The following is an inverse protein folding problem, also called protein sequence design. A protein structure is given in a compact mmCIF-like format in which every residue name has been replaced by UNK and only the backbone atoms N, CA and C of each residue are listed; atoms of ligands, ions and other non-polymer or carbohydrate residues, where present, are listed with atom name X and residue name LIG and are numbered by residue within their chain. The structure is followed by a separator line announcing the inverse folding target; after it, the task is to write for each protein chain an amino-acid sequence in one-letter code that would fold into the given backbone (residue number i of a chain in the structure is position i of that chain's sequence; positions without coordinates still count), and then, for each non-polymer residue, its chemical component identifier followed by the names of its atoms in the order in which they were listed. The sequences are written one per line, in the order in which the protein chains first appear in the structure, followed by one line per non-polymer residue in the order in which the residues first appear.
data_IF_916066939418
#
_entry.id   IF_916066939418
#
_cell.length_a   1.000
_cell.length_b   1.000
_cell.length_c   1.000
_cell.angle_alpha   90.00
_cell.angle_beta   90.00
_cell.angle_gamma   90.00
#
_symmetry.space_group_name_H-M   'P 1'
#
loop_
_entity.id
_entity.type
_entity.pdbx_description
1 polymer ?
#
# COMPACT_ATOMS: atom_id res chain seq x y z
N UNK A 1 -3.06 31.71 -7.69
CA UNK A 1 -2.99 30.20 -6.91
C UNK A 1 -1.95 29.89 -7.37
N UNK A 2 -0.52 29.35 -6.28
CA UNK A 2 -0.05 28.30 -6.19
C UNK A 2 -0.32 27.40 -7.18
N UNK A 3 0.44 26.92 -8.44
CA UNK A 3 -0.10 25.63 -8.60
C UNK A 3 0.40 24.44 -7.67
N UNK A 4 -0.55 23.82 -7.01
CA UNK A 4 -0.36 22.40 -6.21
C UNK A 4 0.83 21.64 -7.16
N UNK A 5 1.65 21.26 -7.06
CA UNK A 5 2.68 20.15 -7.73
C UNK A 5 2.19 19.46 -6.93
N UNK A 6 0.91 18.70 -7.68
CA UNK A 6 0.45 17.10 -7.90
C UNK A 6 1.29 16.17 -7.89
N UNK A 7 1.47 15.12 -6.80
CA UNK A 7 2.38 13.96 -6.87
C UNK A 7 1.37 12.86 -6.99
N UNK A 8 2.49 12.21 -8.38
CA UNK A 8 1.43 10.87 -9.31
C UNK A 8 2.50 10.07 -8.76
N UNK A 9 1.73 9.14 -7.45
CA UNK A 9 3.01 7.78 -6.99
C UNK A 9 1.85 6.46 -6.66
N UNK A 10 2.01 5.31 -6.07
CA UNK A 10 1.42 4.44 -5.35
C UNK A 10 1.13 4.66 -4.03
N UNK A 11 -0.24 4.69 -3.45
CA UNK A 11 -0.82 4.60 -2.39
C UNK A 11 -1.44 2.98 -2.07
N UNK A 12 -1.14 2.72 -1.31
CA UNK A 12 -1.36 1.70 -0.09
C UNK A 12 -2.42 1.92 1.15
N UNK A 13 -3.75 1.47 0.52
CA UNK A 13 -4.62 1.35 1.82
C UNK A 13 -4.77 0.54 2.53
N UNK A 14 -4.50 0.30 4.15
CA UNK A 14 -5.18 -0.72 4.71
C UNK A 14 -6.00 -0.61 5.57
N UNK A 15 -6.87 -1.68 5.68
CA UNK A 15 -8.61 -1.10 6.61
C UNK A 15 -8.85 -2.57 7.26
N UNK A 16 -8.80 -2.62 8.21
CA UNK A 16 -9.17 -3.80 9.48
C UNK A 16 -10.65 -4.44 9.42
N UNK A 17 -10.90 -5.76 8.79
CA UNK A 17 -11.82 -5.65 8.66
C UNK A 17 -13.19 -5.77 9.63
N UNK A 18 -14.29 -5.04 9.82
CA UNK A 18 -15.50 -5.21 11.08
C UNK A 18 -14.93 -4.57 12.17
N UNK A 19 -14.01 -3.32 12.11
CA UNK A 19 -13.23 -2.83 13.29
C UNK A 19 -14.76 -1.93 13.91
N UNK A 20 -15.60 -1.24 13.44
CA UNK A 20 -16.64 -0.71 14.14
C UNK A 20 -16.97 -1.74 14.38
N UNK A 21 -17.41 -3.09 14.96
CA UNK A 21 -17.70 -3.99 15.92
C UNK A 21 -16.82 -4.62 17.14
N UNK A 22 -15.63 -3.95 16.90
CA UNK A 22 -14.86 -4.15 17.96
C UNK A 22 -15.11 -3.22 19.04
N UNK A 23 -14.74 -3.42 20.60
CA UNK A 23 -14.88 -2.40 21.36
C UNK A 23 -13.43 -1.55 21.60
N UNK A 24 -13.74 -0.34 22.12
CA UNK A 24 -12.62 0.93 22.07
C UNK A 24 -11.34 0.16 22.28
N UNK A 25 -11.30 -0.53 23.66
CA UNK A 25 -9.74 -1.38 23.81
C UNK A 25 -9.61 -1.93 23.05
N UNK A 26 -10.20 -3.12 22.21
CA UNK A 26 -9.66 -4.22 20.83
C UNK A 26 -9.20 -3.28 19.96
N UNK A 27 -10.05 -1.89 19.77
CA UNK A 27 -9.99 -0.88 18.68
C UNK A 27 -8.67 -0.67 18.96
N UNK A 28 -8.39 -0.19 20.05
CA UNK A 28 -6.56 0.47 20.56
C UNK A 28 -5.16 -0.65 20.24
N UNK A 29 -5.93 -1.89 21.11
CA UNK A 29 -4.84 -2.35 20.68
C UNK A 29 -4.45 -3.34 19.48
N UNK A 30 -5.01 -3.59 18.04
CA UNK A 30 -4.88 -3.64 17.20
C UNK A 30 -4.29 -2.52 16.14
N UNK A 31 -4.81 -1.26 16.60
CA UNK A 31 -4.24 -0.52 15.62
C UNK A 31 -2.47 -0.44 16.17
N UNK A 32 -2.65 -0.34 17.45
CA UNK A 32 -1.05 0.15 18.04
C UNK A 32 -0.35 -1.16 17.53
N UNK A 33 -0.85 -2.47 17.60
CA UNK A 33 -0.08 -3.64 17.10
C UNK A 33 0.22 -3.38 15.73
N UNK A 34 -0.72 -2.98 14.51
CA UNK A 34 -0.62 -2.86 13.28
C UNK A 34 0.71 -1.92 13.28
N UNK A 35 0.36 -0.53 13.32
CA UNK A 35 1.65 0.77 13.63
C UNK A 35 2.56 0.19 13.93
N UNK A 36 3.21 -0.51 14.77
CA UNK A 36 4.42 -1.22 15.64
C UNK A 36 4.97 -1.73 14.53
N UNK A 37 4.00 -2.65 14.11
CA UNK A 37 4.60 -4.12 13.73
C UNK A 37 4.61 -3.38 12.31
N UNK A 38 4.10 -2.77 11.42
CA UNK A 38 4.35 -2.68 10.14
C UNK A 38 5.97 -1.79 10.18
N UNK A 39 5.57 -0.40 10.86
CA UNK A 39 6.98 -0.39 11.09
C UNK A 39 8.45 -0.72 11.36
N UNK A 40 8.16 -2.17 12.17
CA UNK A 40 9.45 -2.61 12.49
C UNK A 40 9.59 -3.12 11.22
N UNK A 41 8.35 -3.77 10.67
CA UNK A 41 8.69 -4.69 9.39
C UNK A 41 9.11 -3.55 8.18
N UNK A 42 8.98 -2.58 8.26
CA UNK A 42 9.48 -1.85 6.81
C UNK A 42 10.99 -1.43 7.58
N UNK A 43 11.31 -1.18 8.58
CA UNK A 43 12.66 -0.91 9.12
C UNK A 43 13.80 -1.86 8.76
N UNK A 44 13.12 -3.27 8.82
CA UNK A 44 13.71 -4.22 8.81
C UNK A 44 13.69 -4.47 6.94
N UNK A 45 13.10 -4.29 6.54
CA UNK A 45 12.91 -4.16 4.52
C UNK A 45 14.18 -3.28 4.75
N UNK A 46 14.64 -2.20 5.47
CA UNK A 46 15.43 -1.20 4.50
C UNK A 46 17.29 -1.06 5.42
N UNK A 47 17.18 -2.56 6.45
CA UNK A 47 18.50 -2.54 6.72
C UNK A 47 19.28 -3.12 5.61
N UNK A 48 19.04 -3.46 4.58
CA UNK A 48 19.68 -4.46 3.03
C UNK A 48 19.99 -2.72 2.49
N UNK A 49 19.24 -1.89 2.71
CA UNK A 49 19.05 -1.03 1.58
C UNK A 49 19.68 0.11 1.91
N UNK A 50 20.25 1.55 0.84
CA UNK A 50 21.05 3.00 1.04
C UNK A 50 19.09 3.74 1.62
N UNK A 51 18.48 3.13 1.99
CA UNK A 51 17.04 3.73 2.20
C UNK A 51 16.49 4.23 3.32
N UNK A 52 15.87 5.24 3.75
CA UNK A 52 15.42 5.25 5.26
C UNK A 52 13.71 5.39 5.09
N UNK A 53 13.13 5.04 6.12
CA UNK A 53 11.61 5.33 5.76
C UNK A 53 11.32 6.65 5.19
N UNK A 54 11.62 7.90 5.29
CA UNK A 54 11.15 9.24 4.50
C UNK A 54 11.20 9.15 3.42
N UNK A 55 12.59 8.28 2.85
CA UNK A 55 12.68 8.26 1.70
C UNK A 55 11.72 6.97 1.15
N UNK A 56 10.91 5.88 1.54
CA UNK A 56 10.42 5.15 0.70
C UNK A 56 9.05 5.87 1.07
N UNK A 57 8.51 6.21 2.13
CA UNK A 57 7.27 6.68 2.18
C UNK A 57 7.03 8.65 2.84
N UNK A 58 6.42 8.92 1.92
CA UNK A 58 6.35 10.45 2.13
C UNK A 58 5.50 10.33 3.79
N UNK A 59 4.33 9.66 3.56
CA UNK A 59 3.33 10.08 4.65
C UNK A 59 2.31 9.16 5.19
N UNK A 60 1.75 8.79 6.15
CA UNK A 60 0.53 7.92 6.11
C UNK A 60 -0.58 8.83 6.83
N UNK A 61 -2.23 8.69 6.48
CA UNK A 61 -3.21 9.63 6.69
C UNK A 61 -3.81 8.23 6.94
N UNK A 62 -4.49 8.94 8.49
CA UNK A 62 -5.55 7.39 9.35
C UNK A 62 -6.66 7.67 8.70
N UNK A 63 -7.62 6.56 8.49
CA UNK A 63 -8.50 6.91 8.30
C UNK A 63 -9.61 6.38 9.44
N UNK A 64 -8.83 5.79 10.76
CA UNK A 64 -9.79 5.30 12.21
C UNK A 64 -9.86 3.91 12.24
N UNK A 65 -10.28 3.17 11.39
CA UNK A 65 -9.85 1.71 11.09
C UNK A 65 -8.70 1.28 10.07
N UNK A 66 -7.96 2.09 9.96
CA UNK A 66 -6.61 1.66 8.86
C UNK A 66 -6.01 3.04 8.53
N UNK A 67 -5.63 2.56 7.44
CA UNK A 67 -4.15 3.92 6.97
C UNK A 67 -3.94 3.55 5.43
N UNK A 68 -3.64 4.77 4.88
CA UNK A 68 -3.28 5.63 4.27
C UNK A 68 -1.79 4.91 3.74
N UNK A 69 -1.06 4.33 3.10
CA UNK A 69 0.73 4.93 2.71
C UNK A 69 0.77 5.53 1.59
N UNK A 70 1.55 6.32 1.95
CA UNK A 70 1.90 7.23 0.26
C UNK A 70 3.10 6.79 0.01
N UNK A 71 3.45 6.23 -1.54
CA UNK A 71 5.14 6.21 -1.37
C UNK A 71 5.75 7.33 -2.13
N UNK A 72 7.21 6.76 -1.71
CA UNK A 72 7.90 7.95 -2.51
C UNK A 72 7.42 7.72 -4.36
N UNK A 73 7.49 9.19 -5.27
CA UNK A 73 7.38 8.30 -6.67
C UNK A 73 8.20 7.95 -7.27
N UNK A 74 9.32 8.32 -6.80
CA UNK A 74 10.77 7.56 -7.88
C UNK A 74 10.75 5.86 -7.42
N UNK A 75 9.93 5.60 -6.68
CA UNK A 75 9.12 4.12 -6.29
C UNK A 75 8.20 3.43 -6.40
N UNK A 76 7.91 3.99 -7.55
CA UNK A 76 6.42 3.67 -8.25
C UNK A 76 6.31 2.58 -9.01
N UNK A 77 5.03 1.74 -8.24
CA UNK A 77 5.37 0.00 -8.89
C UNK A 77 5.79 -0.76 -7.72
N UNK A 78 6.35 -0.07 -6.59
CA UNK A 78 6.85 -1.09 -5.68
C UNK A 78 5.68 -1.13 -4.14
N UNK A 79 4.68 -0.40 -4.16
CA UNK A 79 3.25 -0.30 -3.49
C UNK A 79 2.72 -1.18 -3.75
N UNK A 80 2.65 -2.15 -4.74
CA UNK A 80 2.23 -3.29 -5.21
C UNK A 80 2.69 -4.46 -3.79
N UNK A 81 4.36 -4.43 -3.94
CA UNK A 81 5.26 -5.35 -3.61
C UNK A 81 4.78 -5.00 -1.52
N UNK A 82 4.69 -3.72 -1.47
CA UNK A 82 4.52 -3.14 0.14
C UNK A 82 3.64 -3.67 0.17
N UNK A 83 2.44 -3.58 0.00
CA UNK A 83 1.12 -4.07 -0.06
C UNK A 83 0.85 -5.67 0.22
N UNK A 84 1.29 -6.08 -0.65
CA UNK A 84 1.62 -7.81 -0.44
C UNK A 84 2.25 -8.12 1.15
N UNK A 85 3.74 -7.40 1.42
CA UNK A 85 4.41 -7.59 2.76
C UNK A 85 3.67 -7.43 3.81
N UNK A 86 2.75 -6.20 3.69
CA UNK A 86 1.49 -5.65 4.79
C UNK A 86 0.79 -7.05 4.83
N UNK A 87 0.02 -7.37 4.10
CA UNK A 87 -0.66 -8.66 3.98
C UNK A 87 -0.07 -9.41 4.72
N UNK A 88 1.06 -9.91 3.91
CA UNK A 88 1.73 -11.08 4.66
C UNK A 88 1.61 -11.26 6.48
N UNK A 89 2.15 -10.13 6.73
CA UNK A 89 1.75 -9.95 8.32
C UNK A 89 0.54 -10.24 9.42
N UNK A 90 -0.51 -10.38 8.10
CA UNK A 90 -2.23 -10.08 8.94
C UNK A 90 -2.09 -11.72 9.82
N UNK A 91 -1.94 -12.27 9.14
CA UNK A 91 -2.00 -13.80 9.08
C UNK A 91 -0.96 -13.86 10.66
N UNK A 92 -0.07 -13.25 11.15
CA UNK A 92 0.61 -13.08 12.69
C UNK A 92 -0.08 -12.45 13.72
N UNK A 93 -1.17 -11.16 13.26
CA UNK A 93 -1.59 -10.58 14.04
C UNK A 93 -2.96 -11.70 14.54
N UNK A 94 -3.67 -12.32 13.47
CA UNK A 94 -4.91 -13.20 14.01
C UNK A 94 -4.99 -14.47 14.79
N UNK A 95 -3.39 -14.39 14.69
CA UNK A 95 -2.92 -15.95 15.93
C UNK A 95 -2.26 -15.29 17.28
N UNK A 96 -2.26 -13.66 17.13
CA UNK A 96 -2.33 -12.60 18.63
C UNK A 96 -3.43 -12.77 19.20
N UNK A 97 -4.58 -12.10 18.48
CA UNK A 97 -5.51 -11.55 18.40
C UNK A 97 -7.01 -12.26 17.86
N UNK A 98 -7.58 -13.15 18.52
CA UNK A 98 -8.63 -14.13 17.83
C UNK A 98 -9.64 -13.37 17.66
N UNK A 99 -10.02 -11.76 18.15
CA UNK A 99 -11.10 -11.01 17.75
C UNK A 99 -10.86 -10.47 16.36
N UNK A 100 -9.48 -10.42 15.92
CA UNK A 100 -8.76 -9.39 14.78
C UNK A 100 -9.80 -10.65 13.49
N UNK A 101 -10.40 -9.88 12.51
CA UNK A 101 -11.39 -10.68 11.44
C UNK A 101 -10.11 -10.62 10.17
N UNK A 102 -9.11 -9.88 10.13
CA UNK A 102 -7.78 -9.49 9.03
C UNK A 102 -8.20 -8.12 8.96
N UNK A 103 -7.37 -8.02 7.46
CA UNK A 103 -7.15 -6.62 6.79
C UNK A 103 -8.11 -6.71 5.30
N UNK A 104 -8.09 -6.19 4.72
CA UNK A 104 -7.97 -5.27 3.66
C UNK A 104 -7.18 -4.35 3.21
N UNK A 105 -6.40 -5.10 1.88
CA UNK A 105 -5.30 -3.82 1.29
C UNK A 105 -5.87 -3.59 -0.12
N UNK A 106 -5.45 -2.24 -0.43
CA UNK A 106 -5.93 -1.67 -1.86
C UNK A 106 -4.88 -0.87 -2.24
N UNK A 107 -4.43 -1.35 -3.26
CA UNK A 107 -3.22 -0.39 -4.21
C UNK A 107 -3.19 0.30 -5.62
N UNK A 108 -3.45 1.55 -5.36
CA UNK A 108 -3.99 2.12 -6.46
C UNK A 108 -2.42 2.80 -6.66
N UNK A 109 -1.97 3.75 -8.14
CA UNK A 109 -1.13 4.72 -8.55
C UNK A 109 -2.19 5.67 -9.13
N UNK A 110 -1.90 6.72 -8.15
CA UNK A 110 -3.00 8.19 -8.27
C UNK A 110 -2.24 9.20 -8.19
N UNK A 111 -2.99 10.49 -7.94
CA UNK A 111 -2.53 11.78 -7.89
C UNK A 111 -3.22 12.43 -6.33
N UNK A 112 -2.01 12.78 -5.61
CA UNK A 112 -2.36 13.50 -4.26
C UNK A 112 -1.55 14.60 -4.20
N UNK A 113 -1.89 15.63 -3.36
CA UNK A 113 -1.85 17.05 -3.31
C UNK A 113 -0.88 17.40 -1.61
N UNK A 114 -0.29 17.56 -1.42
CA UNK A 114 0.80 17.62 -0.27
C UNK A 114 -0.19 18.98 0.91
N UNK A 115 -0.41 19.32 1.74
CA UNK A 115 -0.82 20.25 2.30
C UNK A 115 -0.49 20.12 4.37
N UNK A 116 -0.73 21.68 4.61
CA UNK A 116 -0.12 21.61 6.26
C UNK A 116 -1.26 21.77 6.63
N UNK A 117 -1.52 20.41 8.16
CA UNK A 117 -2.77 20.63 9.08
C UNK A 117 -2.97 21.84 9.65
N UNK A 118 -3.63 21.93 10.85
CA UNK A 118 -3.91 22.90 11.46
C UNK A 118 -3.03 22.87 12.72
N UNK A 119 -2.37 21.70 12.67
CA UNK A 119 -0.97 21.43 13.76
C UNK A 119 0.38 21.76 13.45
N UNK A 120 0.35 21.75 11.61
CA UNK A 120 1.93 22.13 11.10
C UNK A 120 2.33 20.79 10.82
N UNK A 121 1.40 19.97 10.58
CA UNK A 121 1.82 18.38 10.46
C UNK A 121 2.08 18.24 8.74
N UNK A 122 2.53 17.73 7.98
CA UNK A 122 2.18 17.15 6.28
C UNK A 122 1.44 16.79 6.51
N UNK A 123 0.33 16.36 5.69
CA UNK A 123 -0.66 15.75 5.05
C UNK A 123 -1.19 15.47 4.07
N UNK A 124 -2.25 14.60 3.36
CA UNK A 124 -1.99 14.46 1.98
C UNK A 124 -3.62 14.69 1.55
N UNK A 125 -4.48 14.88 0.44
CA UNK A 125 -5.70 14.58 -0.19
C UNK A 125 -4.94 14.83 -1.39
N UNK A 126 -6.34 14.12 -2.36
CA UNK A 126 -6.50 14.18 -3.56
C UNK A 126 -7.29 12.87 -4.22
N UNK A 127 -6.92 13.13 -5.74
CA UNK A 127 -8.16 11.63 -6.03
C UNK A 127 -7.76 10.42 -6.05
N UNK A 128 -6.44 10.02 -5.71
CA UNK A 128 -5.81 9.10 -6.07
C UNK A 128 -5.63 8.35 -4.65
N UNK A 129 -6.62 9.01 -3.46
CA UNK A 129 -6.67 8.69 -2.76
C UNK A 129 -8.43 7.92 -2.19
N UNK A 130 -9.01 8.74 -2.62
CA UNK A 130 -10.85 8.58 -2.83
C UNK A 130 -10.83 7.17 -3.90
N UNK A 131 -9.84 7.61 -5.25
CA UNK A 131 -9.82 6.14 -5.90
C UNK A 131 -9.20 4.42 -5.69
N UNK A 132 -8.28 4.85 -4.40
CA UNK A 132 -7.79 3.71 -3.85
C UNK A 132 -8.57 2.92 -2.47
N UNK A 133 -9.46 4.17 -1.94
CA UNK A 133 -10.97 3.43 -1.27
C UNK A 133 -11.94 2.51 -2.00
N UNK A 134 -12.20 3.12 -3.05
CA UNK A 134 -13.16 2.06 -4.00
C UNK A 134 -12.72 0.70 -4.24
N UNK A 135 -11.17 0.70 -4.67
CA UNK A 135 -11.08 -0.90 -4.42
C UNK A 135 -11.38 -1.61 -3.70
N UNK A 136 -11.43 -1.43 -2.29
CA UNK A 136 -12.08 -2.28 -1.48
C UNK A 136 -13.60 -2.45 -1.28
N UNK A 137 -14.31 -1.70 -1.97
CA UNK A 137 -15.43 -1.67 -2.08
C UNK A 137 -15.98 -3.12 -2.87
N UNK A 138 -14.93 -3.58 -3.15
CA UNK A 138 -14.87 -5.23 -3.75
C UNK A 138 -15.49 -6.48 -3.42
N UNK A 139 -16.37 -6.95 -3.29
CA UNK A 139 -17.09 -7.95 -2.23
C UNK A 139 -16.24 -9.06 -2.36
N UNK A 140 -15.23 -9.58 -3.11
CA UNK A 140 -14.66 -11.02 -3.53
C UNK A 140 -13.33 -10.63 -2.59
N UNK A 141 -13.07 -9.85 -1.36
CA UNK A 141 -11.92 -9.99 -0.94
C UNK A 141 -11.76 -11.59 -0.09
N UNK A 142 -10.61 -12.31 -0.49
CA UNK A 142 -10.07 -13.03 0.25
C UNK A 142 -8.64 -12.64 0.92
N UNK A 143 -8.81 -12.82 2.49
CA UNK A 143 -7.99 -12.17 3.14
C UNK A 143 -6.47 -12.58 3.03
N UNK A 144 -6.32 -13.24 2.06
CA UNK A 144 -4.44 -13.31 1.85
C UNK A 144 -4.24 -13.02 0.22
N UNK A 145 -5.66 -12.02 -0.30
CA UNK A 145 -5.07 -11.01 -1.41
C UNK A 145 -5.05 -9.25 -1.48
N UNK A 146 -4.47 -8.99 -2.16
CA UNK A 146 -4.29 -6.81 -2.37
C UNK A 146 -4.54 -7.42 -3.26
N UNK A 147 -5.93 -5.97 -3.22
CA UNK A 147 -6.66 -5.72 -4.37
C UNK A 147 -5.71 -4.28 -5.03
N UNK A 148 -5.45 -5.07 -6.32
CA UNK A 148 -4.43 -3.50 -7.19
C UNK A 148 -5.16 -3.26 -8.52
N UNK A 149 -4.98 -1.54 -8.54
CA UNK A 149 -6.35 -1.41 -9.56
C UNK A 149 -5.18 -1.35 -10.96
N UNK A 150 -6.10 -1.07 -12.16
CA UNK A 150 -4.85 -1.23 -13.31
C UNK A 150 -3.97 -0.39 -13.09
N UNK A 151 -3.68 0.74 -13.05
CA UNK A 151 -2.81 1.65 -12.97
C UNK A 151 -1.88 1.12 -11.82
N UNK A 152 -1.82 0.82 -10.75
CA UNK A 152 -1.12 0.18 -10.02
C UNK A 152 -0.43 -1.36 -10.57
N UNK A 153 -1.20 -1.93 -11.14
CA UNK A 153 -0.98 -2.95 -11.92
C UNK A 153 0.64 -2.72 -13.22
N UNK A 154 0.01 -1.62 -13.87
CA UNK A 154 0.62 -1.12 -14.80
C UNK A 154 2.35 -0.49 -14.63
N UNK A 155 2.60 -0.01 -13.57
CA UNK A 155 3.27 0.32 -12.70
C UNK A 155 4.14 -0.47 -12.04
N UNK A 156 3.73 -1.57 -11.53
CA UNK A 156 3.98 -2.33 -11.19
C UNK A 156 5.32 -3.50 -12.63
N UNK A 157 4.26 -3.55 -13.84
CA UNK A 157 4.87 -3.90 -14.71
C UNK A 157 5.77 -3.57 -15.16
N UNK A 158 6.03 -1.80 -15.08
CA UNK A 158 6.99 -0.58 -15.66
C UNK A 158 8.32 -1.03 -14.97
N UNK A 159 7.92 -1.17 -12.74
CA UNK A 159 9.19 -1.19 -12.24
C UNK A 159 9.71 -2.73 -12.22
N UNK A 160 9.08 -3.37 -12.53
CA UNK A 160 9.89 -4.76 -12.66
C UNK A 160 10.31 -5.07 -14.27
N UNK A 161 10.37 -3.87 -15.22
CA UNK A 161 11.09 -3.59 -16.36
C UNK A 161 12.57 -3.06 -15.75
N UNK A 162 12.99 -2.15 -14.97
CA UNK A 162 13.57 -1.46 -14.69
C UNK A 162 14.66 -2.13 -13.62
N UNK A 163 13.87 -2.54 -12.83
CA UNK A 163 14.57 -3.71 -11.81
C UNK A 163 14.36 -5.11 -12.11
N UNK A 164 15.15 -5.57 -13.04
CA UNK A 164 14.80 -7.22 -13.25
C UNK A 164 15.48 -8.28 -12.11
N UNK A 165 16.28 -7.96 -10.89
CA UNK A 165 16.40 -8.70 -9.68
C UNK A 165 15.04 -8.99 -9.33
N UNK A 166 14.05 -8.06 -9.24
CA UNK A 166 12.69 -7.91 -8.31
C UNK A 166 11.59 -8.93 -9.48
N UNK A 167 11.82 -8.82 -10.94
CA UNK A 167 11.23 -9.57 -11.24
C UNK A 167 11.43 -11.08 -11.05
N UNK A 168 12.78 -11.49 -10.82
CA UNK A 168 13.49 -12.80 -10.28
C UNK A 168 13.05 -12.92 -9.27
N UNK A 169 12.94 -12.36 -8.22
CA UNK A 169 12.56 -12.54 -6.71
C UNK A 169 11.10 -12.70 -6.92
N UNK A 170 10.35 -12.09 -7.38
CA UNK A 170 8.62 -12.34 -7.79
C UNK A 170 8.54 -13.78 -8.17
N UNK A 171 9.19 -14.26 -9.15
CA UNK A 171 9.27 -15.78 -9.70
C UNK A 171 9.50 -16.21 -8.87
N UNK A 172 10.32 -16.33 -7.61
CA UNK A 172 10.86 -17.23 -7.04
C UNK A 172 10.42 -17.65 -5.62
N UNK A 173 8.75 -16.23 -5.84
CA UNK A 173 8.12 -16.31 -4.63
C UNK A 173 6.54 -16.44 -4.83
N UNK A 174 6.71 -17.48 -6.31
CA UNK A 174 5.10 -17.36 -6.65
C UNK A 174 4.29 -16.47 -6.71
N UNK A 175 5.06 -15.14 -7.24
CA UNK A 175 3.64 -13.97 -7.68
C UNK A 175 2.46 -14.46 -8.73
N UNK A 176 1.39 -14.73 -8.14
CA UNK A 176 0.06 -14.88 -9.02
C UNK A 176 -0.49 -13.45 -8.79
N UNK A 177 -1.63 -13.10 -10.07
CA UNK A 177 -2.66 -12.41 -9.81
C UNK A 177 -4.18 -13.17 -10.50
N UNK A 178 -4.96 -12.37 -10.13
CA UNK A 178 -6.41 -13.09 -11.08
C UNK A 178 -6.49 -12.67 -12.24
N UNK A 179 -7.22 -12.53 -13.18
CA UNK A 179 -8.42 -12.28 -14.13
C UNK A 179 -8.46 -10.27 -13.56
N UNK A 180 -8.50 -9.59 -14.55
CA UNK A 180 -9.32 -8.66 -14.21
C UNK A 180 -10.67 -8.55 -13.76
N UNK A 181 -10.82 -8.23 -12.56
CA UNK A 181 -12.08 -7.59 -12.39
C UNK A 181 -12.79 -6.21 -12.90
N UNK A 182 -13.48 -5.87 -13.20
CA UNK A 182 -14.69 -4.84 -14.01
C UNK A 182 -15.64 -4.92 -13.49
N UNK A 183 -15.54 -3.96 -12.31
CA UNK A 183 -17.06 -3.44 -11.28
C UNK A 183 -17.15 -2.45 -10.78
N UNK A 184 -18.31 -1.84 -10.75
CA UNK A 184 -18.64 -0.17 -10.77
C UNK A 184 -18.42 0.01 -9.35
N UNK A 185 -18.33 1.28 -8.88
CA UNK A 185 -18.16 1.75 -7.81
C UNK A 185 -19.39 2.17 -6.85
N UNK A 186 -19.79 3.02 -5.58
CA UNK A 186 -20.76 3.56 -5.26
C UNK A 186 -21.21 4.41 -5.70
N UNK A 187 -20.59 5.09 -6.74
CA UNK A 187 -20.94 6.23 -7.57
C UNK A 187 -21.13 6.10 -9.37
N UNK A 188 -20.75 5.10 -9.83
CA UNK A 188 -21.65 4.10 -10.38
C UNK A 188 -20.47 4.00 -11.56
N UNK A 189 -19.18 4.71 -10.88
CA UNK A 189 -18.08 4.73 -12.05
C UNK A 189 -17.42 3.24 -12.44
N UNK A 190 -16.83 2.90 -13.49
CA UNK A 190 -16.18 1.76 -13.64
C UNK A 190 -15.00 1.58 -13.44
N UNK A 191 -14.78 0.76 -12.78
CA UNK A 191 -13.00 0.67 -12.06
C UNK A 191 -12.91 -0.73 -12.57
N UNK A 192 -11.08 -0.91 -13.41
CA UNK A 192 -10.49 -2.30 -13.45
C UNK A 192 -9.31 -2.59 -12.64
N UNK A 193 -9.04 -3.68 -11.94
CA UNK A 193 -8.11 -4.16 -11.27
C UNK A 193 -7.93 -5.93 -11.30
N UNK A 194 -7.38 -6.41 -10.07
CA UNK A 194 -7.11 -7.51 -10.30
C UNK A 194 -6.42 -8.08 -8.86
N UNK A 195 -6.44 -9.06 -7.88
CA UNK A 195 -6.22 -9.63 -6.92
C UNK A 195 -4.89 -10.03 -7.41
N UNK A 196 -3.96 -9.74 -6.50
CA UNK A 196 -2.37 -10.29 -6.53
C UNK A 196 -2.26 -10.72 -5.03
N UNK A 197 -1.26 -12.16 -5.18
CA UNK A 197 -0.60 -12.44 -3.96
C UNK A 197 0.60 -13.48 -4.51
N UNK A 198 1.75 -13.61 -2.90
CA UNK A 198 2.55 -14.58 -3.20
C UNK A 198 2.01 -15.67 -2.83
N UNK A 199 2.47 -16.99 -3.27
CA UNK A 199 2.36 -18.63 -2.41
C UNK A 199 3.28 -18.67 -1.70
N UNK A 200 4.95 -18.73 -1.68
CA UNK A 200 5.49 -18.17 -1.01
C UNK A 200 6.13 -17.11 -0.18
N UNK A 201 5.35 -17.17 1.07
CA UNK A 201 5.66 -16.40 1.77
C UNK A 201 7.26 -15.11 1.79
N UNK A 202 7.58 -14.25 1.96
CA UNK A 202 8.72 -13.81 2.35
C UNK A 202 8.37 -11.90 2.07
N UNK A 203 9.54 -11.34 2.40
CA UNK A 203 9.82 -9.57 2.72
C UNK A 203 10.23 -9.83 1.10
N UNK A 204 10.32 -8.39 0.91
CA UNK A 204 11.39 -8.21 -0.44
C UNK A 204 11.45 -6.65 -0.22
N UNK A 205 12.37 -7.10 0.13
CA UNK A 205 13.17 -5.50 0.37
C UNK A 205 12.93 -4.57 -0.71
N UNK A 206 12.84 -3.09 -0.34
CA UNK A 206 12.90 -2.16 -1.49
C UNK A 206 14.30 -1.86 -2.37
N UNK A 207 14.29 -1.39 -3.64
CA UNK A 207 15.58 -1.46 -4.47
C UNK A 207 16.35 -0.19 -3.76
N UNK A 208 17.63 -0.10 -3.97
CA UNK A 208 18.60 0.71 -3.87
C UNK A 208 17.95 1.97 -5.07
N UNK A 209 18.06 3.16 -4.48
CA UNK A 209 17.94 4.36 -4.98
C UNK A 209 19.02 5.01 -4.53
N UNK A 210 19.85 5.67 -5.94
CA UNK A 210 20.65 6.84 -5.75
C UNK A 210 19.88 7.81 -6.11
N UNK A 211 19.25 8.87 -4.67
CA UNK A 211 19.28 10.11 -5.27
C UNK A 211 19.45 11.47 -5.57
N UNK A 212 20.50 11.21 -5.90
CA UNK A 212 22.18 12.40 -5.98
C UNK A 212 22.23 12.58 -7.74
N UNK A 213 21.31 12.01 -8.31
CA UNK A 213 21.26 12.26 -9.97
C UNK A 213 20.03 12.87 -10.15
N UNK A 214 20.26 14.43 -10.38
CA UNK A 214 19.83 15.50 -10.64
C UNK A 214 19.77 15.29 -12.21
N UNK A 215 18.70 14.58 -12.93
CA UNK A 215 18.37 15.07 -14.34
C UNK A 215 17.75 15.89 -14.85
N UNK A 216 18.91 17.13 -15.30
CA UNK A 216 18.60 18.33 -15.86
C UNK A 216 17.78 17.83 -16.57
N UNK A 217 16.64 17.57 -16.92
CA UNK A 217 15.85 18.41 -18.29
C UNK A 217 14.73 19.09 -18.12
#
# INVERSE_FOLDING_TARGET
MKRTNEIFTDIVLIDVINFSKLTASQQLEIITFLTKSYKKMIEKMLLNSNMTLPKLILGFVSTGDGFYCILNPRLKGYGTILGISFNHFSDQIAKKFPYFEGIRIAVHTGGVNEFTDILGNTNYIGDGLNDCARYLELKNFTISTVMISDTAYSSLKRFLEIYKDFNTLLIKQEFKHSETYIFKDKHGNERKGCLVWLRKSGIINPPNIYFNSVISH
#
